data_IF_362625012105
#
_entry.id   IF_362625012105
#
_cell.length_a   1.000
_cell.length_b   1.000
_cell.length_c   1.000
_cell.angle_alpha   90.00
_cell.angle_beta   90.00
_cell.angle_gamma   90.00
#
_symmetry.space_group_name_H-M   'P 1'
#
loop_
_entity.id
_entity.type
_entity.pdbx_description
1 polymer ?
#
# COMPACT_ATOMS: atom_id res chain seq x y z
N UNK A 1 3.13 21.89 -29.06
CA UNK A 1 2.87 22.29 -27.66
C UNK A 1 1.62 22.53 -27.40
N UNK A 2 0.57 23.41 -28.04
CA UNK A 2 -1.00 23.30 -28.14
C UNK A 2 -1.78 22.06 -27.59
N UNK A 3 -1.43 20.89 -27.81
CA UNK A 3 -2.24 19.61 -27.85
C UNK A 3 -2.30 19.20 -26.28
N UNK A 4 -1.14 19.15 -25.71
CA UNK A 4 -1.67 19.07 -24.17
C UNK A 4 -1.76 19.82 -24.41
N UNK A 5 -1.88 21.08 -24.04
CA UNK A 5 -3.07 22.58 -22.99
C UNK A 5 -4.15 22.25 -23.38
N UNK A 6 -4.63 21.86 -24.76
CA UNK A 6 -6.04 21.30 -25.22
C UNK A 6 -6.22 19.99 -24.18
N UNK A 7 -5.74 19.02 -24.11
CA UNK A 7 -6.46 17.70 -23.12
C UNK A 7 -6.46 18.12 -22.06
N UNK A 8 -5.16 19.06 -21.23
CA UNK A 8 -5.35 19.53 -19.73
C UNK A 8 -6.70 20.52 -19.81
N UNK A 9 -7.53 21.07 -20.44
CA UNK A 9 -8.20 21.94 -21.00
C UNK A 9 -9.34 21.07 -20.80
N UNK A 10 -9.71 19.82 -21.74
CA UNK A 10 -10.96 19.18 -21.73
C UNK A 10 -10.61 18.07 -20.21
N UNK A 11 -9.44 17.50 -19.88
CA UNK A 11 -9.72 17.18 -18.17
C UNK A 11 -10.55 17.90 -17.31
N UNK A 12 -9.69 19.19 -17.25
CA UNK A 12 -10.28 19.77 -15.74
C UNK A 12 -11.79 20.83 -16.53
N UNK A 13 -12.56 20.58 -17.51
CA UNK A 13 -14.13 20.74 -17.97
C UNK A 13 -14.79 19.31 -17.54
N UNK A 14 -13.99 18.02 -17.72
CA UNK A 14 -14.58 16.99 -17.54
C UNK A 14 -15.77 16.83 -16.43
N UNK A 15 -16.81 15.71 -16.75
CA UNK A 15 -17.63 16.00 -15.94
C UNK A 15 -17.66 14.59 -15.02
N UNK A 16 -17.44 14.15 -13.48
CA UNK A 16 -17.31 12.99 -13.11
C UNK A 16 -18.36 11.89 -13.81
N UNK A 17 -17.43 10.71 -13.71
CA UNK A 17 -18.20 9.75 -14.24
C UNK A 17 -17.72 8.10 -13.62
N UNK A 18 -18.23 7.35 -14.07
CA UNK A 18 -17.70 5.99 -13.62
C UNK A 18 -15.97 5.78 -13.44
N UNK A 19 -15.35 5.99 -14.44
CA UNK A 19 -13.96 5.61 -14.63
C UNK A 19 -13.28 7.06 -13.20
N UNK A 20 -13.73 7.86 -13.32
CA UNK A 20 -13.29 8.88 -11.79
C UNK A 20 -13.64 7.63 -10.36
N UNK A 21 -14.68 7.44 -10.66
CA UNK A 21 -14.92 6.71 -9.30
C UNK A 21 -14.17 5.57 -9.33
N UNK A 22 -13.69 4.59 -10.12
CA UNK A 22 -12.84 3.55 -10.00
C UNK A 22 -11.52 3.62 -9.87
N UNK A 23 -11.14 4.83 -10.48
CA UNK A 23 -9.42 5.24 -10.10
C UNK A 23 -9.92 5.67 -8.70
N UNK A 24 -10.08 6.57 -8.24
CA UNK A 24 -10.71 6.62 -6.33
C UNK A 24 -10.71 5.78 -5.55
N UNK A 25 -11.51 4.42 -5.80
CA UNK A 25 -11.75 3.07 -5.19
C UNK A 25 -10.53 2.04 -5.07
N UNK A 26 -10.10 1.87 -6.58
CA UNK A 26 -8.64 1.62 -6.72
C UNK A 26 -7.51 2.14 -5.91
N UNK A 27 -7.48 3.24 -5.88
CA UNK A 27 -6.20 3.94 -5.30
C UNK A 27 -6.38 3.92 -3.27
N UNK A 28 -7.84 3.81 -3.61
CA UNK A 28 -8.29 3.63 -2.27
C UNK A 28 -8.07 2.40 -1.46
N UNK A 29 -8.43 1.56 -2.29
CA UNK A 29 -7.66 -0.29 -1.81
C UNK A 29 -6.56 -0.05 -1.65
N UNK A 30 -5.80 0.31 -2.16
CA UNK A 30 -4.12 0.63 -1.68
C UNK A 30 -3.73 1.18 -0.72
N UNK A 31 -4.32 2.04 -0.71
CA UNK A 31 -4.38 3.22 0.88
C UNK A 31 -4.80 2.04 2.07
N UNK A 32 -5.73 1.34 1.69
CA UNK A 32 -6.26 0.74 2.92
C UNK A 32 -5.75 -0.22 3.55
N UNK A 33 -5.17 -0.93 2.40
CA UNK A 33 -4.23 -2.23 2.16
C UNK A 33 -2.87 -2.04 3.39
N UNK A 34 -2.06 -0.99 2.72
CA UNK A 34 -1.43 -0.19 3.57
C UNK A 34 -1.60 0.44 4.79
N UNK A 35 -2.82 0.92 5.23
CA UNK A 35 -2.96 1.11 6.69
C UNK A 35 -3.37 -0.51 7.34
N UNK A 36 -4.13 -1.20 6.75
CA UNK A 36 -4.16 -2.47 7.36
C UNK A 36 -2.85 -3.20 7.89
N UNK A 37 -1.65 -3.38 7.02
CA UNK A 37 -0.55 -3.77 7.30
C UNK A 37 0.39 -2.92 8.47
N UNK A 38 0.53 -1.47 8.54
CA UNK A 38 0.85 -0.99 9.13
C UNK A 38 0.26 -1.25 11.15
N UNK A 39 -1.19 -1.30 10.92
CA UNK A 39 -1.78 -1.54 12.07
C UNK A 39 -1.49 -2.90 12.62
N UNK A 40 -1.57 -3.92 11.68
CA UNK A 40 -1.26 -5.41 11.88
C UNK A 40 0.10 -5.60 12.50
N UNK A 41 1.79 -5.27 11.90
CA UNK A 41 2.36 -5.00 12.68
C UNK A 41 2.47 -4.70 13.88
N UNK A 42 2.27 -3.66 14.03
CA UNK A 42 1.94 -2.49 15.56
C UNK A 42 1.45 -3.99 16.54
N UNK A 43 0.04 -4.36 15.94
CA UNK A 43 -0.77 -5.16 17.18
C UNK A 43 0.16 -6.19 17.44
N UNK A 44 1.14 -7.16 16.06
CA UNK A 44 1.71 -8.27 16.48
C UNK A 44 3.14 -7.64 17.30
N UNK A 45 3.69 -7.02 17.37
CA UNK A 45 4.95 -6.87 18.46
C UNK A 45 5.01 -7.38 19.16
N UNK A 46 3.97 -7.71 20.13
CA UNK A 46 4.22 -8.19 21.67
C UNK A 46 4.25 -9.94 21.06
N UNK A 47 3.41 -10.30 20.34
CA UNK A 47 3.64 -11.66 20.00
C UNK A 47 5.26 -11.70 19.29
N UNK A 48 5.84 -10.98 18.40
CA UNK A 48 7.18 -11.21 18.22
C UNK A 48 8.05 -11.78 19.53
N UNK A 49 8.04 -10.71 20.46
CA UNK A 49 9.04 -10.24 21.18
C UNK A 49 8.86 -11.60 22.15
N UNK A 50 7.75 -11.88 22.80
CA UNK A 50 7.76 -13.37 23.22
C UNK A 50 8.05 -14.35 22.61
N UNK A 51 7.48 -14.78 21.11
CA UNK A 51 8.00 -16.14 19.96
C UNK A 51 9.73 -16.06 19.55
N UNK A 52 10.21 -14.88 20.12
CA UNK A 52 11.58 -15.08 19.14
C UNK A 52 12.48 -14.09 20.52
N UNK A 53 11.88 -14.16 21.63
CA UNK A 53 12.58 -13.25 23.09
C UNK A 53 13.23 -11.88 22.45
N UNK A 54 12.34 -11.27 21.66
CA UNK A 54 13.04 -9.86 21.43
C UNK A 54 13.21 -8.86 22.72
N UNK A 55 14.48 -8.27 22.38
CA UNK A 55 14.73 -7.00 23.15
C UNK A 55 13.72 -5.71 22.33
N UNK A 56 13.02 -4.79 23.27
CA UNK A 56 12.86 -3.71 22.97
C UNK A 56 13.21 -2.37 21.88
N UNK A 57 14.49 -2.91 21.66
CA UNK A 57 15.16 -2.50 20.51
C UNK A 57 14.90 -3.45 19.30
N UNK A 58 15.00 -4.18 19.41
CA UNK A 58 14.60 -5.11 18.05
C UNK A 58 13.54 -4.95 17.61
N UNK A 59 12.35 -5.10 18.71
CA UNK A 59 10.93 -4.78 18.32
C UNK A 59 10.59 -3.14 17.72
N UNK A 60 11.60 -2.52 18.28
CA UNK A 60 11.23 -1.28 17.60
C UNK A 60 11.87 -1.08 16.20
N UNK A 61 12.84 -1.88 16.09
CA UNK A 61 13.17 -2.04 14.46
C UNK A 61 12.28 -2.51 14.21
N UNK A 62 11.91 -3.11 13.99
CA UNK A 62 10.33 -3.87 13.07
C UNK A 62 9.34 -2.94 12.36
N UNK A 63 9.58 -1.63 13.41
CA UNK A 63 8.32 -0.60 12.42
C UNK A 63 9.70 0.48 11.69
N UNK A 64 11.11 0.47 12.77
CA UNK A 64 12.14 1.41 12.41
C UNK A 64 12.16 1.55 10.94
N UNK A 65 12.49 -0.19 10.33
CA UNK A 65 12.63 -0.55 8.47
C UNK A 65 11.84 0.14 7.79
N UNK A 66 10.90 -0.34 8.35
CA UNK A 66 9.33 0.18 7.01
C UNK A 66 9.55 1.71 6.85
N UNK A 67 9.99 2.47 7.73
CA UNK A 67 9.64 3.76 6.57
C UNK A 67 11.60 4.17 6.51
N UNK A 68 12.42 3.55 6.42
CA UNK A 68 13.70 3.70 5.89
C UNK A 68 13.80 2.93 4.41
N UNK A 69 12.78 1.53 4.17
CA UNK A 69 12.01 1.25 3.29
C UNK A 69 11.43 2.00 2.41
N UNK A 70 10.06 2.85 2.81
CA UNK A 70 9.39 3.99 2.14
C UNK A 70 10.34 4.87 1.54
N UNK A 71 11.41 5.18 2.23
CA UNK A 71 12.21 6.51 1.99
C UNK A 71 13.46 5.98 0.68
N UNK A 72 13.86 4.70 1.16
CA UNK A 72 14.51 4.11 -0.52
C UNK A 72 13.79 3.94 -1.53
N UNK A 73 12.51 3.30 -1.62
CA UNK A 73 11.47 3.19 -2.35
C UNK A 73 10.69 4.43 -2.84
N UNK A 74 10.56 5.67 -2.31
CA UNK A 74 10.20 6.46 -2.97
C UNK A 74 11.34 7.33 -3.59
N UNK A 75 12.51 7.29 -3.25
CA UNK A 75 14.00 8.00 -3.81
C UNK A 75 13.99 6.82 -5.36
N UNK A 76 14.24 5.57 -4.80
CA UNK A 76 14.56 4.62 -6.53
C UNK A 76 13.57 4.97 -7.01
N UNK A 77 12.20 4.49 -6.54
CA UNK A 77 10.92 4.38 -7.57
C UNK A 77 10.84 5.44 -8.39
N UNK A 78 10.68 6.66 -7.63
CA UNK A 78 10.69 8.53 -8.41
C UNK A 78 11.66 8.58 -9.21
N UNK A 79 12.65 8.07 -9.26
CA UNK A 79 13.37 8.53 -10.39
C UNK A 79 13.24 7.38 -11.39
N UNK A 80 13.17 6.19 -11.38
CA UNK A 80 12.63 5.05 -12.06
C UNK A 80 11.51 4.97 -12.92
N UNK A 81 10.44 5.89 -12.54
CA UNK A 81 9.55 6.14 -13.18
C UNK A 81 9.26 7.20 -14.38
N UNK A 82 10.39 8.13 -13.28
CA UNK A 82 10.32 9.04 -14.42
C UNK A 82 11.32 9.02 -15.82
N UNK A 83 12.19 7.43 -15.74
CA UNK A 83 12.78 7.17 -16.69
C UNK A 83 12.47 5.90 -17.30
N UNK A 84 11.75 4.54 -16.70
CA UNK A 84 11.50 3.41 -17.63
C UNK A 84 10.08 3.95 -18.11
N UNK A 85 9.02 5.09 -17.51
CA UNK A 85 7.82 4.84 -17.56
C UNK A 85 6.74 4.28 -16.86
N UNK A 86 6.10 5.65 -15.88
CA UNK A 86 4.91 5.40 -14.65
C UNK A 86 4.06 4.47 -14.73
N UNK A 87 3.57 3.79 -15.86
CA UNK A 87 2.63 2.90 -15.95
C UNK A 87 3.49 1.21 -15.50
N UNK A 88 4.61 0.87 -16.28
CA UNK A 88 5.16 -0.23 -16.39
C UNK A 88 5.51 -0.63 -14.43
N UNK A 89 6.25 1.19 -13.65
CA UNK A 89 6.45 1.00 -12.65
C UNK A 89 5.06 0.40 -11.65
N UNK A 90 4.07 1.16 -12.06
CA UNK A 90 3.35 0.81 -10.86
C UNK A 90 2.94 -0.49 -11.22
N UNK A 91 3.03 -1.29 -12.12
CA UNK A 91 2.33 -2.81 -11.71
C UNK A 91 3.73 -3.35 -11.16
N UNK A 92 4.83 -3.24 -11.24
CA UNK A 92 6.16 -4.07 -10.20
C UNK A 92 5.79 -3.42 -8.89
N UNK A 93 5.89 -2.25 -8.63
CA UNK A 93 5.55 -1.96 -7.03
C UNK A 93 4.37 -2.67 -6.60
N UNK A 94 3.44 -2.65 -7.22
CA UNK A 94 1.92 -3.83 -6.40
C UNK A 94 2.24 -5.43 -6.52
N UNK A 95 2.92 -5.36 -7.59
CA UNK A 95 3.73 -6.97 -7.73
C UNK A 95 4.79 -7.09 -6.15
N UNK A 96 5.31 -6.51 -6.20
CA UNK A 96 6.55 -6.45 -5.11
C UNK A 96 5.77 -6.63 -3.61
N UNK A 97 5.00 -5.26 -3.76
CA UNK A 97 3.62 -4.77 -2.41
C UNK A 97 3.49 -6.55 -2.22
N UNK A 98 2.80 -6.93 -3.06
CA UNK A 98 1.75 -7.74 -2.72
C UNK A 98 2.17 -9.10 -2.36
N UNK A 99 3.24 -9.37 -3.35
CA UNK A 99 4.00 -10.87 -2.93
C UNK A 99 4.64 -10.66 -1.81
N UNK A 100 5.30 -9.72 -1.37
CA UNK A 100 6.19 -9.75 -0.48
C UNK A 100 5.42 -9.41 1.49
N UNK A 101 4.23 -8.79 1.37
CA UNK A 101 3.18 -8.89 2.11
C UNK A 101 3.13 -10.26 1.95
N UNK A 102 2.25 -10.80 1.21
CA UNK A 102 2.14 -12.58 1.56
C UNK A 102 3.48 -13.40 1.76
N UNK A 103 4.30 -13.54 1.41
CA UNK A 103 5.42 -14.15 2.18
C UNK A 103 5.94 -13.65 3.44
N UNK A 104 5.69 -12.76 3.74
CA UNK A 104 5.65 -12.13 5.54
C UNK A 104 4.90 -13.09 5.88
N UNK A 105 3.74 -13.87 5.71
CA UNK A 105 3.10 -14.75 6.55
C UNK A 105 3.99 -15.91 6.50
N UNK A 106 5.22 -15.85 5.86
CA UNK A 106 6.14 -17.64 5.64
C UNK A 106 7.55 -16.96 6.28
N UNK A 107 7.31 -16.16 7.32
CA UNK A 107 8.77 -15.66 7.52
C UNK A 107 8.90 -16.89 8.99
N UNK A 108 10.35 -17.08 8.88
CA UNK A 108 10.38 -18.42 10.33
C UNK A 108 11.27 -17.69 11.12
N UNK A 109 11.79 -16.36 11.40
CA UNK A 109 12.38 -16.16 12.28
C UNK A 109 12.05 -14.55 12.18
N UNK A 110 13.05 -14.07 12.99
CA UNK A 110 13.62 -12.57 13.05
C UNK A 110 14.25 -11.44 12.31
N UNK A 111 14.95 -12.03 11.32
CA UNK A 111 16.03 -11.67 10.38
C UNK A 111 15.21 -11.90 9.02
N UNK A 112 14.48 -12.80 8.05
CA UNK A 112 13.85 -13.27 7.44
C UNK A 112 12.66 -11.84 7.59
N UNK A 113 11.67 -12.08 8.69
CA UNK A 113 10.81 -10.82 8.87
C UNK A 113 11.02 -9.52 8.55
N UNK A 114 12.63 -9.38 8.59
CA UNK A 114 13.33 -7.90 8.77
C UNK A 114 13.50 -7.76 7.02
N UNK A 115 13.87 -8.27 6.36
CA UNK A 115 13.90 -8.48 4.77
C UNK A 115 13.16 -8.55 4.26
N UNK A 116 12.17 -8.95 4.55
CA UNK A 116 10.81 -9.24 4.02
C UNK A 116 9.99 -8.18 4.21
N UNK A 117 9.78 -7.57 5.30
CA UNK A 117 9.42 -5.71 5.56
C UNK A 117 10.32 -4.58 4.78
N UNK A 118 11.39 -5.02 4.88
CA UNK A 118 12.49 -3.91 4.17
C UNK A 118 11.98 -3.73 2.67
N UNK A 119 11.63 -4.89 2.20
CA UNK A 119 11.55 -5.33 0.62
C UNK A 119 9.87 -4.70 0.03
N UNK A 120 9.05 -4.64 1.78
CA UNK A 120 7.72 -5.23 0.85
C UNK A 120 7.17 -3.56 1.38
N UNK A 121 8.27 -2.56 2.34
CA UNK A 121 8.51 -1.32 2.35
C UNK A 121 9.20 0.14 0.94
N UNK A 122 9.74 -1.23 0.14
CA UNK A 122 10.47 -0.41 -0.87
C UNK A 122 9.00 -0.17 -2.06
N UNK A 123 8.52 -1.21 -1.88
CA UNK A 123 7.13 -0.88 -2.66
C UNK A 123 6.04 -0.07 -2.69
N UNK A 124 5.81 -0.07 -0.97
CA UNK A 124 5.00 0.79 -0.33
C UNK A 124 5.49 2.45 -0.79
N UNK A 125 6.66 2.80 -0.93
CA UNK A 125 7.23 4.11 -0.87
C UNK A 125 7.35 4.29 -2.86
N UNK A 126 6.98 3.56 -3.21
CA UNK A 126 7.13 4.00 -4.76
C UNK A 126 5.20 3.78 -5.16
N UNK A 127 4.73 3.52 -4.26
CA UNK A 127 2.81 3.41 -4.25
C UNK A 127 2.40 5.11 -3.99
N UNK A 128 2.81 5.43 -3.44
CA UNK A 128 3.00 6.61 -2.32
C UNK A 128 2.72 8.05 -3.29
N UNK A 129 4.25 8.28 -4.20
CA UNK A 129 4.10 8.61 -4.98
C UNK A 129 3.20 8.95 -6.39
N UNK A 130 2.69 7.34 -6.58
CA UNK A 130 2.19 6.79 -7.92
C UNK A 130 0.58 7.28 -7.71
N UNK A 131 0.19 6.69 -6.57
CA UNK A 131 -1.32 7.64 -6.06
C UNK A 131 -1.42 9.13 -6.27
N UNK A 132 -0.56 10.24 -5.70
CA UNK A 132 -0.80 11.32 -5.89
C UNK A 132 -0.62 11.82 -7.24
N UNK A 133 0.24 10.96 -8.00
CA UNK A 133 0.58 11.00 -9.38
C UNK A 133 -0.97 11.45 -10.14
N UNK A 134 -1.28 9.85 -10.25
CA UNK A 134 -2.55 9.60 -10.59
C UNK A 134 -3.87 10.28 -10.51
N UNK A 135 -3.85 10.63 -9.34
CA UNK A 135 -4.84 11.95 -8.70
C UNK A 135 -4.31 13.37 -9.61
N UNK A 136 -3.57 13.31 -10.02
CA UNK A 136 -3.05 14.84 -10.65
C UNK A 136 -3.35 14.15 -12.63
N UNK A 137 -3.14 13.16 -12.75
CA UNK A 137 -3.06 13.15 -14.25
C UNK A 137 -4.66 12.79 -14.47
N UNK A 138 -4.97 12.09 -13.62
CA UNK A 138 -7.23 11.69 -13.79
C UNK A 138 -8.00 12.31 -13.39
N UNK A 139 -7.70 13.20 -12.51
CA UNK A 139 -8.79 13.44 -11.84
C UNK A 139 -9.16 15.05 -12.17
N UNK A 140 -9.94 15.86 -12.45
CA UNK A 140 -10.24 17.16 -12.64
C UNK A 140 -9.78 18.03 -11.78
N UNK A 141 -8.78 19.39 -11.69
CA UNK A 141 -8.67 20.16 -11.28
C UNK A 141 -9.50 20.78 -9.92
N UNK A 142 -10.51 20.56 -10.10
CA UNK A 142 -11.67 21.05 -9.46
C UNK A 142 -11.95 20.03 -7.92
N UNK A 143 -11.75 18.44 -8.62
CA UNK A 143 -12.15 17.83 -7.62
C UNK A 143 -10.90 16.82 -6.71
N UNK A 144 -9.43 17.19 -7.29
CA UNK A 144 -8.85 16.97 -7.17
C UNK A 144 -8.51 16.39 -5.52
N UNK A 145 -9.13 17.83 -4.76
CA UNK A 145 -8.98 18.02 -2.97
C UNK A 145 -9.86 16.98 -2.68
N UNK A 146 -10.77 17.00 -3.23
CA UNK A 146 -12.05 16.31 -2.29
C UNK A 146 -11.80 14.65 -2.59
N UNK A 147 -11.00 13.93 -3.90
CA UNK A 147 -10.82 12.96 -4.47
C UNK A 147 -9.40 11.85 -3.40
N UNK A 148 -8.54 13.13 -3.00
CA UNK A 148 -7.24 12.88 -2.25
C UNK A 148 -7.77 12.44 -0.84
N UNK A 149 -8.99 13.29 -0.16
CA UNK A 149 -9.54 13.24 0.81
C UNK A 149 -9.78 11.84 0.69
N UNK A 150 -10.75 11.75 -0.26
CA UNK A 150 -11.57 10.32 -0.02
C UNK A 150 -10.57 9.16 0.02
N UNK A 151 -9.44 9.55 -0.43
CA UNK A 151 -8.65 7.70 -0.70
C UNK A 151 -7.68 8.49 0.66
N UNK A 152 -7.44 9.18 1.04
CA UNK A 152 -6.65 9.13 2.42
C UNK A 152 -8.02 8.67 3.53
N UNK A 153 -9.18 8.87 3.44
CA UNK A 153 -10.17 8.13 4.87
C UNK A 153 -10.49 6.72 4.32
N UNK A 154 -9.88 6.21 3.19
CA UNK A 154 -9.27 4.54 3.29
C UNK A 154 -8.53 3.73 4.40
N UNK A 155 -8.06 4.92 4.66
CA UNK A 155 -6.54 4.66 5.76
C UNK A 155 -7.44 3.61 7.29
N UNK A 156 -8.66 5.12 7.75
CA UNK A 156 -9.61 4.51 8.54
C UNK A 156 -10.41 3.06 8.46
N UNK A 157 -10.70 2.75 7.48
CA UNK A 157 -11.10 1.59 7.13
C UNK A 157 -10.15 0.40 7.03
N UNK A 158 -9.15 0.49 6.71
CA UNK A 158 -7.61 -0.33 6.60
C UNK A 158 -7.56 -0.78 8.14
N UNK A 159 -7.53 0.37 9.14
CA UNK A 159 -7.45 0.34 10.47
C UNK A 159 -8.23 -0.53 11.46
N UNK A 160 -9.32 -0.13 11.05
CA UNK A 160 -10.84 -0.76 11.28
C UNK A 160 -10.65 -2.11 11.00
N UNK A 161 -10.20 -2.76 9.89
CA UNK A 161 -10.35 -4.34 9.39
C UNK A 161 -9.23 -4.79 9.76
N UNK A 162 -8.03 -3.85 10.41
CA UNK A 162 -7.05 -5.18 10.97
C UNK A 162 -7.34 -5.13 12.41
N UNK A 163 -8.06 -4.14 13.00
CA UNK A 163 -8.37 -4.44 14.49
C UNK A 163 -9.23 -5.22 14.14
N UNK A 164 -10.52 -5.53 13.69
CA UNK A 164 -11.35 -6.84 13.12
C UNK A 164 -10.42 -8.06 13.15
N UNK A 165 -9.67 -8.13 12.38
CA UNK A 165 -8.39 -9.29 12.18
C UNK A 165 -7.50 -9.33 13.45
N UNK A 166 -7.54 -8.79 14.01
CA UNK A 166 -6.33 -8.51 15.05
C UNK A 166 -7.57 -9.67 16.22
N UNK A 167 -8.31 -9.22 16.67
CA UNK A 167 -9.53 -9.76 17.62
C UNK A 167 -10.34 -10.86 16.71
N UNK A 168 -10.42 -11.34 15.57
CA UNK A 168 -10.59 -12.41 15.09
C UNK A 168 -9.21 -13.72 15.01
N UNK A 169 -8.52 -13.15 14.75
CA UNK A 169 -7.40 -14.10 14.37
C UNK A 169 -6.13 -14.17 15.21
N UNK A 170 -5.47 -12.85 15.30
CA UNK A 170 -3.94 -13.11 16.21
C UNK A 170 -4.81 -13.22 17.88
N UNK A 171 -6.02 -13.11 18.73
CA UNK A 171 -6.21 -12.89 19.66
C UNK A 171 -6.68 -14.41 19.66
N UNK A 172 -7.35 -15.01 19.08
CA UNK A 172 -7.69 -16.10 19.67
C UNK A 172 -7.22 -17.57 18.15
N UNK A 173 -6.23 -17.29 17.82
CA UNK A 173 -5.54 -18.63 16.91
C UNK A 173 -4.01 -18.72 18.07
N UNK A 174 -3.30 -20.15 17.83
CA UNK A 174 -1.94 -19.87 18.36
C UNK A 174 -0.90 -18.50 18.05
N UNK A 175 0.10 -18.37 18.86
CA UNK A 175 0.44 -17.26 19.30
C UNK A 175 1.58 -17.41 17.66
N UNK A 176 1.86 -18.89 16.77
CA UNK A 176 2.42 -19.02 16.09
C UNK A 176 1.44 -19.28 14.49
N UNK A 177 0.67 -19.20 14.93
CA UNK A 177 -0.32 -18.99 13.66
C UNK A 177 -1.47 -17.36 13.40
N UNK A 178 -1.79 -17.29 14.56
CA UNK A 178 -2.37 -16.09 14.16
C UNK A 178 -1.91 -14.18 13.64
N UNK A 179 -0.42 -14.43 13.53
CA UNK A 179 -0.16 -13.27 12.82
C UNK A 179 0.42 -13.65 11.36
N UNK A 180 0.35 -14.74 10.92
CA UNK A 180 0.85 -15.74 10.19
C UNK A 180 -0.62 -15.42 9.05
N UNK A 181 -1.76 -15.50 9.48
CA UNK A 181 -2.93 -15.61 8.85
C UNK A 181 -3.47 -14.59 8.91
N UNK A 182 -3.24 -13.10 10.02
CA UNK A 182 -3.82 -11.79 9.50
C UNK A 182 -2.92 -11.49 8.42
N UNK A 183 -1.85 -11.69 8.66
CA UNK A 183 -0.59 -11.14 7.23
C UNK A 183 -0.97 -11.90 5.96
N UNK A 184 -1.84 -13.22 5.80
CA UNK A 184 -2.28 -14.11 4.81
C UNK A 184 -3.50 -13.73 4.18
N UNK A 185 -4.47 -12.81 5.07
CA UNK A 185 -5.40 -12.21 4.99
C UNK A 185 -5.08 -10.67 4.56
N UNK A 186 -4.45 -10.03 5.03
CA UNK A 186 -3.07 -9.11 3.97
C UNK A 186 -3.34 -9.41 2.39
N UNK A 187 -2.51 -10.78 2.11
CA UNK A 187 -2.50 -11.22 0.84
C UNK A 187 -3.50 -10.91 0.16
N UNK A 188 -4.86 -11.63 0.52
CA UNK A 188 -6.59 -11.15 -0.19
C UNK A 188 -6.61 -10.08 -0.72
N UNK A 189 -6.06 -8.70 0.64
CA UNK A 189 -6.85 -7.25 0.30
C UNK A 189 -5.54 -7.15 -0.74
N UNK A 190 -4.51 -7.29 -0.38
CA UNK A 190 -3.03 -7.16 -1.97
C UNK A 190 -3.77 -7.33 -3.06
N UNK A 191 -4.32 -8.45 -3.64
CA UNK A 191 -5.08 -9.14 -4.69
C UNK A 191 -6.12 -8.24 -5.13
N UNK A 192 -6.77 -8.01 -4.10
CA UNK A 192 -8.23 -6.85 -4.30
C UNK A 192 -7.79 -6.13 -4.39
N UNK A 193 -7.13 -5.26 -4.53
CA UNK A 193 -5.75 -3.92 -4.69
C UNK A 193 -5.56 -4.07 -6.42
N UNK A 194 -4.61 -5.75 -6.65
CA UNK A 194 -4.39 -5.17 -7.73
C UNK A 194 -5.79 -5.46 -8.85
N UNK A 195 -6.29 -6.29 -8.29
CA UNK A 195 -7.95 -6.74 -9.30
C UNK A 195 -8.58 -5.25 -9.93
N UNK A 196 -8.80 -4.38 -8.47
CA UNK A 196 -8.97 -3.14 -8.65
C UNK A 196 -8.58 -1.70 -9.29
N UNK A 197 -6.90 -2.36 -9.74
CA UNK A 197 -5.89 -1.60 -10.63
C UNK A 197 -6.35 -1.89 -12.02
N UNK A 198 -6.84 -2.96 -12.55
CA UNK A 198 -6.76 -3.35 -13.71
C UNK A 198 -8.12 -2.40 -14.43
N UNK A 199 -8.76 -1.71 -13.91
CA UNK A 199 -9.87 -1.14 -14.03
C UNK A 199 -9.27 0.72 -14.23
N UNK A 200 -8.27 0.90 -13.85
CA UNK A 200 -7.43 2.24 -13.98
C UNK A 200 -6.96 2.41 -15.52
N UNK A 201 -7.44 3.59 -16.15
CA UNK A 201 -7.23 3.50 -17.68
C UNK A 201 -5.51 3.46 -17.85
N UNK A 202 -4.59 3.52 -18.99
CA UNK A 202 -3.48 3.60 -19.59
C UNK A 202 -3.75 5.44 -18.71
N UNK A 203 -2.39 6.01 -18.40
CA UNK A 203 -2.28 7.88 -18.46
C UNK A 203 -2.39 8.10 -19.54
N UNK A 204 -2.61 9.41 -20.03
CA UNK A 204 -3.02 10.25 -21.53
C UNK A 204 -2.02 10.44 -22.25
#
# INVERSE_FOLDING_TARGET
>A
MDSRKHLLNRLDQAVWNRVHTAITVALGIGWLLDAFEVTIVNNVISVFKELWHLSNTEASWILSVWFLGIMAGAYGFGYLADRYGRKRLFLLTLLLYGTFTFLTAFAWNYPSLMVLRVVTAIGVGAEYAAINAAISEFIPARHRGKTNATVMNFWSIGAILAALVTLLLINRLPPDIGWRAAFGFGAVVAIAAALARRYIPESP
#
